data_IF_078152972649
#
_entry.id   IF_078152972649
#
_cell.length_a   1.000
_cell.length_b   1.000
_cell.length_c   1.000
_cell.angle_alpha   90.00
_cell.angle_beta   90.00
_cell.angle_gamma   90.00
#
_symmetry.space_group_name_H-M   'P 1'
#
loop_
_entity.id
_entity.type
_entity.pdbx_description
1 polymer ?
#
# COMPACT_ATOMS: atom_id res chain seq x y z
N UNK A 1 -3.61 -17.02 13.00
CA UNK A 1 -4.61 -17.76 12.16
C UNK A 1 -5.60 -16.95 13.81
N UNK A 2 -6.89 -16.09 12.33
CA UNK A 2 -8.19 -16.03 12.61
C UNK A 2 -8.80 -17.23 12.90
N UNK A 3 -9.24 -17.33 14.69
CA UNK A 3 -10.15 -18.36 14.91
C UNK A 3 -11.65 -18.48 14.44
N UNK A 4 -12.26 -17.59 14.03
CA UNK A 4 -13.53 -17.39 13.21
C UNK A 4 -13.39 -17.46 11.87
N UNK A 5 -12.76 -17.42 10.91
CA UNK A 5 -12.30 -17.72 9.66
C UNK A 5 -11.26 -18.84 9.14
N UNK A 6 -10.22 -19.12 9.74
CA UNK A 6 -10.13 -19.79 9.59
C UNK A 6 -8.53 -19.62 8.57
N UNK A 7 -8.85 -18.55 8.38
CA UNK A 7 -7.48 -17.68 7.20
C UNK A 7 -6.25 -17.02 7.99
N UNK A 8 -5.32 -17.71 7.22
CA UNK A 8 -4.26 -16.99 7.98
C UNK A 8 -4.04 -15.70 7.87
N UNK A 9 -4.00 -14.60 8.85
CA UNK A 9 -3.80 -13.57 9.62
C UNK A 9 -2.18 -13.47 9.16
N UNK A 10 -1.77 -12.97 8.01
CA UNK A 10 -0.44 -12.52 7.63
C UNK A 10 -0.42 -11.20 8.46
N UNK A 11 0.50 -10.93 9.39
CA UNK A 11 1.01 -10.23 10.44
C UNK A 11 1.21 -8.82 9.70
N UNK A 12 0.61 -7.87 10.27
CA UNK A 12 0.99 -6.19 9.19
C UNK A 12 1.29 -5.40 9.94
N UNK A 13 2.89 -5.45 10.27
CA UNK A 13 3.33 -4.23 11.38
C UNK A 13 2.87 -2.78 11.64
N UNK A 14 2.22 -2.90 10.25
CA UNK A 14 2.17 -0.99 10.30
C UNK A 14 0.29 -1.24 11.36
N UNK A 15 -0.04 -2.34 10.94
CA UNK A 15 -1.76 -2.04 11.60
C UNK A 15 -2.34 -3.02 12.89
N UNK A 16 -0.88 -4.09 13.48
CA UNK A 16 -1.00 -5.12 13.99
C UNK A 16 -2.34 -6.13 13.65
N UNK A 17 -2.47 -6.71 15.02
CA UNK A 17 -3.47 -8.05 15.24
C UNK A 17 -4.85 -7.84 14.59
N UNK A 18 -5.58 -6.53 15.05
CA UNK A 18 -6.88 -6.19 15.12
C UNK A 18 -6.68 -5.01 13.73
N UNK A 19 -7.28 -5.91 12.75
CA UNK A 19 -7.61 -4.95 11.49
C UNK A 19 -9.05 -4.61 11.38
N UNK A 20 -9.24 -3.56 11.42
CA UNK A 20 -10.69 -2.74 11.18
C UNK A 20 -10.64 -1.99 9.72
N UNK A 21 -12.17 -2.09 9.33
CA UNK A 21 -12.67 -1.80 8.00
C UNK A 21 -12.20 -0.11 8.23
N UNK A 22 -12.40 0.47 8.73
CA UNK A 22 -11.66 2.22 9.16
C UNK A 22 -10.76 2.30 8.63
N UNK A 23 -9.55 1.53 9.75
CA UNK A 23 -8.13 1.39 9.29
C UNK A 23 -7.62 1.11 7.96
N UNK A 24 -8.19 0.04 6.80
CA UNK A 24 -8.07 -0.18 5.45
C UNK A 24 -8.43 0.87 4.91
N UNK A 25 -9.41 1.48 5.14
CA UNK A 25 -10.10 2.75 4.27
C UNK A 25 -9.13 3.74 4.45
N UNK A 26 -8.93 4.54 6.08
CA UNK A 26 -7.79 4.77 5.98
C UNK A 26 -6.51 4.79 5.34
N UNK A 27 -5.77 3.40 5.16
CA UNK A 27 -4.60 3.59 4.30
C UNK A 27 -4.64 3.43 3.09
N UNK A 28 -6.01 3.22 2.52
CA UNK A 28 -6.65 2.99 1.03
C UNK A 28 -6.64 4.75 0.22
N UNK A 29 -6.95 5.40 1.55
CA UNK A 29 -7.24 6.88 1.14
C UNK A 29 -5.49 7.87 1.60
N UNK A 30 -5.16 7.05 2.55
CA UNK A 30 -3.64 7.84 2.43
C UNK A 30 -2.90 6.93 1.04
N UNK A 31 -3.00 6.78 0.32
CA UNK A 31 -1.94 6.03 -0.82
C UNK A 31 -2.61 6.39 -1.72
N UNK A 32 -3.59 6.61 -2.22
CA UNK A 32 -4.43 7.00 -2.79
C UNK A 32 -3.85 8.94 -3.08
N UNK A 33 -4.33 9.22 -2.03
CA UNK A 33 -3.66 11.10 -1.83
C UNK A 33 -2.69 11.31 -2.41
N UNK A 34 -1.40 10.22 -1.62
CA UNK A 34 0.35 10.48 -2.09
C UNK A 34 0.37 10.28 -3.44
N UNK A 35 -0.50 9.40 -4.18
CA UNK A 35 -0.16 9.24 -5.65
C UNK A 35 -0.69 10.24 -6.67
N UNK A 36 -1.77 10.44 -5.95
CA UNK A 36 -2.93 11.87 -6.87
C UNK A 36 -2.02 12.85 -7.64
N UNK A 37 -2.14 12.47 -8.96
CA UNK A 37 -1.57 13.26 -9.94
C UNK A 37 -0.38 13.46 -10.22
N UNK A 38 0.15 11.89 -10.12
CA UNK A 38 1.43 11.11 -10.82
C UNK A 38 1.15 10.58 -12.34
N UNK A 39 1.72 10.36 -13.06
CA UNK A 39 1.30 9.97 -14.46
C UNK A 39 1.79 8.34 -14.26
N UNK A 40 0.35 7.52 -14.33
CA UNK A 40 0.29 6.26 -14.26
C UNK A 40 0.13 5.44 -12.63
N UNK A 41 -0.49 7.24 -11.87
CA UNK A 41 -1.27 7.03 -10.40
C UNK A 41 -2.36 5.53 -10.29
N UNK A 42 -1.21 4.13 -9.18
CA UNK A 42 -2.95 3.29 -9.08
C UNK A 42 -3.75 4.12 -8.16
N UNK A 43 -4.99 3.13 -8.29
CA UNK A 43 -6.22 3.34 -7.18
C UNK A 43 -6.46 2.88 -6.50
N UNK A 44 -6.36 2.86 -5.40
CA UNK A 44 -6.07 1.62 -4.15
C UNK A 44 -7.74 1.96 -3.51
N UNK A 45 -8.02 0.71 -3.66
CA UNK A 45 -9.75 0.38 -2.70
C UNK A 45 -9.72 -0.46 -1.44
N UNK A 46 -10.08 -0.08 -0.48
CA UNK A 46 -9.69 -1.07 0.73
C UNK A 46 -11.11 -2.01 0.32
N UNK A 47 -10.48 -3.43 1.10
CA UNK A 47 -11.45 -4.28 1.09
C UNK A 47 -11.59 -4.92 2.78
N UNK A 48 -12.67 -6.00 2.82
CA UNK A 48 -12.50 -6.80 4.46
C UNK A 48 -11.37 -6.62 4.88
N UNK A 49 -10.44 -8.00 3.99
CA UNK A 49 -9.44 -8.89 4.75
C UNK A 49 -8.49 -7.85 4.03
N UNK A 50 -8.26 -6.43 3.45
CA UNK A 50 -7.22 -6.12 2.79
C UNK A 50 -7.32 -4.95 1.92
N UNK A 51 -6.76 -4.47 0.82
CA UNK A 51 -6.41 -3.66 -0.22
C UNK A 51 -6.67 -4.50 -1.71
N UNK A 52 -7.28 -3.59 -2.93
CA UNK A 52 -7.11 -3.77 -3.86
C UNK A 52 -6.49 -2.53 -4.83
N UNK A 53 -4.95 -2.58 -5.29
CA UNK A 53 -4.55 -2.20 -5.76
C UNK A 53 -5.22 -2.13 -7.34
N UNK A 54 -5.01 -1.07 -8.11
CA UNK A 54 -5.60 -1.16 -9.82
C UNK A 54 -4.21 -0.15 -10.78
N UNK A 55 -3.76 -0.53 -10.88
CA UNK A 55 -2.61 0.23 -11.68
C UNK A 55 -3.45 0.96 -13.53
N UNK A 56 -1.88 1.29 -14.48
CA UNK A 56 -2.15 1.62 -15.31
C UNK A 56 -2.29 0.40 -16.24
N UNK A 57 -2.98 0.82 -17.41
CA UNK A 57 -3.44 -0.39 -17.85
C UNK A 57 -4.03 -1.84 -17.71
N UNK A 58 -4.81 -1.43 -17.00
CA UNK A 58 -5.37 -2.72 -16.54
C UNK A 58 -5.13 -3.50 -15.27
N UNK A 59 -3.96 -3.74 -15.03
CA UNK A 59 -3.46 -4.45 -13.74
C UNK A 59 -4.05 -4.21 -12.61
N UNK A 60 -4.64 -5.69 -11.84
CA UNK A 60 -4.66 -5.26 -10.58
C UNK A 60 -4.56 -6.37 -9.75
N UNK A 61 -3.65 -5.94 -8.42
CA UNK A 61 -2.79 -6.68 -7.11
C UNK A 61 -3.97 -6.75 -5.86
N UNK A 62 -4.34 -7.74 -5.80
CA UNK A 62 -5.01 -7.85 -3.88
C UNK A 62 -3.82 -7.69 -3.36
N UNK A 63 -3.84 -7.03 -1.97
CA UNK A 63 -2.43 -6.84 -1.43
C UNK A 63 -3.36 -7.35 0.25
N UNK A 64 -2.57 -7.76 1.10
CA UNK A 64 -3.39 -7.93 2.27
C UNK A 64 -2.75 -7.34 3.56
N UNK A 65 -0.64 -6.78 2.95
CA UNK A 65 -0.59 -6.08 3.80
C UNK A 65 -0.17 -4.85 2.90
N UNK A 66 0.19 -3.85 3.94
CA UNK A 66 0.61 -2.13 3.69
C UNK A 66 1.77 -2.30 2.89
N UNK A 67 2.78 -3.29 3.20
CA UNK A 67 4.20 -3.56 2.34
C UNK A 67 3.96 -4.37 1.30
N UNK A 68 2.99 -5.49 0.64
CA UNK A 68 2.58 -5.66 -0.67
C UNK A 68 1.80 -4.72 -1.90
N UNK A 69 0.81 -3.83 -0.84
CA UNK A 69 0.62 -2.62 -1.53
C UNK A 69 1.36 -1.57 -1.90
N UNK A 70 2.46 -1.28 -1.20
CA UNK A 70 3.61 -0.12 -1.67
C UNK A 70 4.87 -0.54 -2.65
N UNK A 71 4.90 -2.05 -2.28
CA UNK A 71 5.09 -3.16 -3.44
C UNK A 71 4.71 -2.79 -4.65
N UNK A 72 3.78 -2.97 -4.67
CA UNK A 72 2.38 -2.97 -6.03
C UNK A 72 2.49 -1.62 -6.49
N UNK A 73 2.71 -0.77 -5.52
CA UNK A 73 2.34 0.93 -5.93
C UNK A 73 3.63 1.21 -6.74
N UNK A 74 5.03 1.12 -6.00
CA UNK A 74 6.10 1.25 -6.57
C UNK A 74 6.12 0.25 -7.62
N UNK A 75 6.12 -0.59 -7.88
CA UNK A 75 6.12 -2.06 -9.31
C UNK A 75 5.25 -0.96 -10.46
N UNK A 76 4.16 -0.48 -10.35
CA UNK A 76 3.35 0.60 -11.33
C UNK A 76 4.43 1.46 -11.94
N UNK A 77 5.46 2.07 -11.05
CA UNK A 77 6.32 3.63 -11.90
C UNK A 77 7.26 3.02 -12.27
N UNK A 78 7.92 3.08 -14.20
CA UNK A 78 8.73 2.61 -14.25
C UNK A 78 9.79 4.09 -14.47
N UNK A 79 9.69 4.98 -14.24
CA UNK A 79 10.50 6.33 -14.28
C UNK A 79 10.82 6.48 -12.89
N UNK A 80 12.51 6.85 -12.89
CA UNK A 80 12.68 6.88 -11.61
C UNK A 80 12.69 8.63 -11.05
N UNK A 81 12.56 9.07 -12.10
CA UNK A 81 12.00 10.81 -11.37
C UNK A 81 10.79 10.78 -11.13
N UNK A 82 9.81 9.94 -11.63
CA UNK A 82 7.99 9.79 -10.60
C UNK A 82 8.10 8.97 -9.36
N UNK A 83 9.17 7.76 -9.18
CA UNK A 83 9.62 7.52 -8.30
C UNK A 83 10.22 8.50 -6.96
N UNK A 84 11.44 8.79 -7.30
CA UNK A 84 11.95 9.92 -6.58
C UNK A 84 10.61 11.07 -6.04
N UNK A 85 9.71 11.29 -7.18
CA UNK A 85 9.07 12.21 -6.71
C UNK A 85 7.98 11.72 -5.61
N UNK A 86 7.24 10.36 -5.85
CA UNK A 86 6.60 9.92 -4.87
C UNK A 86 7.16 9.67 -3.71
N UNK A 87 8.65 8.96 -3.24
CA UNK A 87 9.30 9.26 -2.12
C UNK A 87 9.67 10.26 -1.53
N UNK A 88 9.75 11.62 -1.95
CA UNK A 88 9.73 13.07 -1.32
C UNK A 88 8.07 12.96 -0.90
N UNK A 89 7.20 12.92 -1.42
CA UNK A 89 5.51 13.22 -1.67
C UNK A 89 5.29 12.38 -0.46
N UNK A 90 5.65 11.08 0.03
CA UNK A 90 5.69 9.93 1.15
C UNK A 90 6.25 10.56 2.54
N UNK A 91 7.38 11.02 2.47
CA UNK A 91 8.22 11.55 3.65
C UNK A 91 7.38 13.29 4.22
N UNK A 92 7.00 14.18 3.07
CA UNK A 92 6.27 15.12 3.06
C UNK A 92 5.30 15.14 4.08
N UNK A 93 4.15 14.00 3.45
CA UNK A 93 3.45 13.20 3.75
C UNK A 93 3.16 12.88 5.17
N UNK A 94 3.98 11.94 5.65
CA UNK A 94 4.57 11.45 7.09
C UNK A 94 4.89 12.71 7.89
N UNK A 95 5.91 13.62 7.46
CA UNK A 95 5.99 14.65 8.63
C UNK A 95 5.02 15.70 8.47
N UNK A 96 3.88 15.53 8.08
CA UNK A 96 2.95 16.75 7.91
C UNK A 96 1.82 16.46 9.59
N UNK A 97 1.98 17.11 10.68
CA UNK A 97 1.53 16.89 11.89
C UNK A 97 -0.38 16.92 11.82
N UNK A 98 -1.18 17.01 10.43
CA UNK A 98 -2.34 16.68 10.30
C UNK A 98 -2.36 14.97 10.13
N UNK A 99 -1.52 14.66 9.45
CA UNK A 99 -1.66 13.27 8.95
C UNK A 99 -0.86 12.46 9.96
N UNK A 100 -0.54 13.02 11.12
CA UNK A 100 -0.20 11.93 12.52
C UNK A 100 -0.84 10.80 12.77
N UNK A 101 -0.28 9.75 13.32
CA UNK A 101 -1.09 8.34 13.63
C UNK A 101 -0.83 7.10 12.27
N UNK A 102 -1.99 6.63 12.24
CA UNK A 102 -2.04 5.62 11.08
C UNK A 102 -1.77 6.26 9.87
N UNK A 103 -2.26 7.47 9.32
CA UNK A 103 -1.78 8.01 7.92
C UNK A 103 0.14 8.47 7.79
N UNK A 104 0.32 8.97 9.08
CA UNK A 104 2.11 9.09 8.75
C UNK A 104 2.40 7.77 8.60
N UNK A 105 1.98 6.75 9.45
CA UNK A 105 2.40 5.28 9.39
C UNK A 105 2.18 4.99 8.06
N UNK A 106 1.39 4.76 7.20
CA UNK A 106 0.66 4.21 6.49
C UNK A 106 1.87 4.93 5.27
N UNK A 107 2.33 6.18 4.85
CA UNK A 107 2.95 6.98 4.41
C UNK A 107 4.18 6.89 4.57
N UNK A 108 4.60 6.28 5.87
CA UNK A 108 6.04 5.99 6.16
C UNK A 108 6.87 5.02 6.47
N UNK A 109 5.80 3.83 6.01
CA UNK A 109 6.67 2.22 6.12
C UNK A 109 7.50 2.31 4.36
N UNK A 110 8.62 2.14 4.35
CA UNK A 110 9.64 1.70 3.39
C UNK A 110 9.25 0.47 2.84
N UNK A 111 8.71 -0.11 1.81
CA UNK A 111 8.57 -1.49 1.74
C UNK A 111 10.22 -2.01 1.46
N UNK A 112 10.42 -3.48 2.25
CA UNK A 112 11.50 -4.04 1.90
C UNK A 112 11.98 -4.21 0.48
N UNK A 113 13.33 -4.00 0.65
CA UNK A 113 13.71 -3.94 -0.76
C UNK A 113 13.72 -5.83 -1.39
N UNK A 114 14.00 -6.02 -0.76
CA UNK A 114 13.67 -8.18 -1.13
C UNK A 114 11.83 -8.61 -1.23
N UNK A 115 11.30 -7.59 -0.82
CA UNK A 115 9.39 -7.64 -1.16
C UNK A 115 9.56 -7.67 -2.61
N UNK A 116 9.75 -7.10 -3.04
CA UNK A 116 9.71 -6.95 -4.98
C UNK A 116 9.86 -7.98 -5.73
N UNK A 117 10.38 -9.04 -5.42
CA UNK A 117 10.52 -10.17 -5.70
C UNK A 117 9.28 -10.97 -5.53
N UNK A 118 8.46 -11.28 -5.07
CA UNK A 118 7.39 -11.80 -4.88
C UNK A 118 6.15 -11.82 -5.78
N UNK A 119 6.70 -10.72 -6.55
CA UNK A 119 5.66 -10.81 -7.63
C UNK A 119 5.76 -11.09 -8.72
N UNK A 120 6.84 -11.66 -9.20
CA UNK A 120 7.43 -11.94 -10.36
C UNK A 120 7.54 -13.92 -10.34
N UNK A 121 6.16 -14.34 -9.49
CA UNK A 121 6.01 -15.91 -9.79
C UNK A 121 4.50 -15.91 -9.74
N UNK A 122 4.32 -16.65 -11.19
CA UNK A 122 2.56 -16.99 -11.13
C UNK A 122 2.00 -16.35 -12.10
N UNK A 123 2.72 -16.12 -13.30
CA UNK A 123 1.49 -16.25 -14.63
C UNK A 123 1.92 -17.61 -15.62
N UNK A 124 1.29 -19.05 -15.27
CA UNK A 124 1.44 -19.95 -16.26
C UNK A 124 -0.10 -19.77 -16.88
#
# INVERSE_FOLDING_TARGET
MCGACGRTTVDDPALGPVRTLRQHLIVAGTVNAVCTGLPGAPKVTALKDGWMMTGPAGFSAQCQTLEELWVAVLGCFTDASVLDRLRRRRQAYAADPANAGLPARAAGMPPDPAASNYFQGDFE
#
